data_IF_350898041296
#
_entry.id   IF_350898041296
#
_cell.length_a   1.000
_cell.length_b   1.000
_cell.length_c   1.000
_cell.angle_alpha   90.00
_cell.angle_beta   90.00
_cell.angle_gamma   90.00
#
_symmetry.space_group_name_H-M   'P 1'
#
loop_
_entity.id
_entity.type
_entity.pdbx_description
1 polymer ?
#
# COMPACT_ATOMS: atom_id res chain seq x y z
N UNK A 1 5.19 -13.10 12.22
CA UNK A 1 4.41 -12.80 12.01
C UNK A 1 3.98 -12.22 10.61
N UNK A 2 2.89 -12.31 10.23
CA UNK A 2 2.62 -11.89 8.39
C UNK A 2 1.06 -11.51 8.89
N UNK A 3 1.33 -10.13 8.53
CA UNK A 3 0.45 -8.77 8.61
C UNK A 3 -0.43 -8.03 7.94
N UNK A 4 -1.22 -9.70 6.97
CA UNK A 4 -2.27 -8.65 5.56
C UNK A 4 -2.67 -9.99 5.40
N UNK A 5 -3.28 -10.92 5.93
CA UNK A 5 -4.42 -11.77 5.77
C UNK A 5 -5.84 -10.97 5.51
N UNK A 6 -5.85 -10.46 3.90
CA UNK A 6 -6.99 -10.12 3.75
C UNK A 6 -8.00 -11.10 3.78
N UNK A 7 -9.23 -10.74 4.49
CA UNK A 7 -10.33 -11.40 4.61
C UNK A 7 -10.82 -11.99 3.46
N UNK A 8 -10.63 -13.60 2.91
CA UNK A 8 -11.49 -14.19 1.77
C UNK A 8 -12.58 -13.77 1.90
N UNK A 9 -13.48 -13.19 2.51
CA UNK A 9 -15.20 -12.85 2.77
C UNK A 9 -15.02 -11.22 2.36
N UNK A 10 -14.05 -10.65 1.92
CA UNK A 10 -14.11 -9.15 1.66
C UNK A 10 -14.53 -8.25 2.57
N UNK A 11 -13.62 -8.65 3.90
CA UNK A 11 -14.22 -8.01 5.00
C UNK A 11 -12.99 -6.97 5.15
N UNK A 12 -12.35 -6.96 4.43
CA UNK A 12 -11.37 -5.59 4.31
C UNK A 12 -12.27 -4.31 3.94
N UNK A 13 -11.77 -3.11 4.38
CA UNK A 13 -12.13 -2.34 3.95
C UNK A 13 -12.21 -1.90 2.44
N UNK A 14 -13.11 -1.68 1.98
CA UNK A 14 -13.15 -1.71 -0.06
C UNK A 14 -12.04 -0.42 0.25
N UNK A 15 -10.79 -0.55 -0.89
CA UNK A 15 -10.26 0.45 -0.68
C UNK A 15 -10.42 1.21 -1.75
N UNK A 16 -11.84 1.39 -2.50
CA UNK A 16 -12.30 2.29 -2.89
C UNK A 16 -13.96 2.89 -1.94
N UNK A 17 -14.09 3.51 -1.82
CA UNK A 17 -15.51 4.35 -1.32
C UNK A 17 -16.06 5.08 -1.94
N UNK A 18 -17.47 4.90 -2.47
CA UNK A 18 -18.27 5.85 -3.62
C UNK A 18 -19.06 6.62 -2.60
N UNK A 19 -18.37 7.99 -3.37
CA UNK A 19 -18.39 9.43 -2.72
C UNK A 19 -19.37 9.98 -3.97
N UNK A 20 -20.83 10.81 -3.32
CA UNK A 20 -21.05 11.63 -5.17
C UNK A 20 -20.69 12.46 -5.06
N UNK A 21 -20.56 13.06 -6.62
CA UNK A 21 -20.38 14.83 -6.75
C UNK A 21 -20.81 15.32 -6.05
N UNK A 22 -21.32 16.98 -6.71
CA UNK A 22 -22.54 17.78 -6.36
C UNK A 22 -23.78 17.64 -6.94
N UNK A 23 -23.56 16.81 -8.15
CA UNK A 23 -25.17 16.49 -9.38
C UNK A 23 -25.35 15.41 -8.65
N UNK A 24 -25.04 14.47 -7.81
CA UNK A 24 -25.27 13.11 -7.26
C UNK A 24 -24.94 11.95 -7.51
N UNK A 25 -23.82 12.28 -8.58
CA UNK A 25 -23.07 11.12 -9.80
C UNK A 25 -22.39 10.27 -8.55
N UNK A 26 -22.21 8.94 -8.30
CA UNK A 26 -21.10 8.52 -7.46
C UNK A 26 -19.94 8.25 -8.57
N UNK A 27 -18.82 8.53 -7.80
CA UNK A 27 -17.32 8.23 -7.95
C UNK A 27 -16.75 7.66 -7.06
N UNK A 28 -15.67 6.60 -7.50
CA UNK A 28 -15.02 6.11 -6.44
C UNK A 28 -13.85 6.43 -6.13
N UNK A 29 -13.96 6.63 -4.97
CA UNK A 29 -12.66 7.60 -4.05
C UNK A 29 -11.51 6.16 -3.45
N UNK A 30 -10.43 6.47 -3.67
CA UNK A 30 -9.33 5.35 -2.86
C UNK A 30 -9.73 6.12 -0.93
N UNK A 31 -10.20 4.92 -0.74
CA UNK A 31 -10.23 4.81 0.79
C UNK A 31 -8.78 4.74 1.35
N UNK A 32 -8.39 5.71 2.77
CA UNK A 32 -7.22 6.24 3.14
C UNK A 32 -7.08 5.07 4.12
N UNK A 33 -6.06 4.49 4.05
CA UNK A 33 -5.64 2.88 4.92
C UNK A 33 -4.60 3.79 5.60
N UNK A 34 -5.03 3.95 7.19
CA UNK A 34 -4.64 4.44 8.55
C UNK A 34 -3.55 3.30 8.75
N UNK A 35 -3.85 2.23 8.91
CA UNK A 35 -3.20 1.20 9.04
C UNK A 35 -1.88 0.86 8.80
N UNK A 36 -1.81 0.84 7.01
CA UNK A 36 -0.87 1.06 5.95
C UNK A 36 -0.05 2.11 6.30
N UNK A 37 -0.15 3.51 6.56
CA UNK A 37 0.23 4.85 7.23
C UNK A 37 1.01 4.43 8.93
N UNK A 38 0.61 4.08 9.22
CA UNK A 38 0.99 3.50 10.52
C UNK A 38 2.42 2.85 10.22
N UNK A 39 2.03 1.26 9.60
CA UNK A 39 3.23 0.42 9.44
C UNK A 39 3.95 0.85 8.62
N UNK A 40 3.82 1.97 7.48
CA UNK A 40 5.10 3.03 7.07
C UNK A 40 6.23 3.22 7.79
N UNK A 41 5.23 4.10 8.63
CA UNK A 41 5.69 4.85 9.66
C UNK A 41 7.00 4.24 10.27
N UNK A 42 6.34 3.21 11.23
CA UNK A 42 7.23 2.16 12.02
C UNK A 42 8.04 1.67 11.44
N UNK A 43 8.09 1.52 10.09
CA UNK A 43 9.22 0.74 9.33
C UNK A 43 9.94 1.98 8.89
N UNK A 44 9.89 3.54 8.56
CA UNK A 44 10.86 4.85 8.70
C UNK A 44 11.58 4.76 9.82
N UNK A 45 10.70 4.76 10.97
CA UNK A 45 11.17 4.97 12.40
C UNK A 45 12.78 3.99 12.26
N UNK A 46 12.39 2.49 11.93
CA UNK A 46 13.96 1.83 11.99
C UNK A 46 14.71 2.09 11.33
N UNK A 47 15.02 3.04 10.10
CA UNK A 47 16.20 3.72 9.88
C UNK A 47 15.98 5.09 10.08
N UNK A 48 15.61 5.74 10.70
CA UNK A 48 15.25 7.30 11.22
C UNK A 48 17.14 7.93 11.12
N UNK A 49 18.40 7.21 11.13
CA UNK A 49 19.58 7.72 11.39
C UNK A 49 20.06 7.73 9.97
N UNK A 50 19.47 6.83 9.16
CA UNK A 50 19.52 6.54 7.63
C UNK A 50 18.88 8.40 6.71
N UNK A 51 18.01 8.09 7.27
CA UNK A 51 16.42 9.19 6.62
C UNK A 51 16.93 10.89 7.33
N UNK A 52 17.34 11.17 8.40
CA UNK A 52 17.92 11.87 8.80
C UNK A 52 19.19 12.69 8.26
N UNK A 53 20.20 11.76 7.59
CA UNK A 53 20.97 12.47 6.79
C UNK A 53 20.41 12.63 4.87
N UNK A 54 19.19 12.63 5.05
CA UNK A 54 19.19 12.82 3.99
C UNK A 54 18.15 14.34 3.28
N UNK A 55 18.31 14.71 2.39
CA UNK A 55 17.65 15.99 1.79
C UNK A 55 16.09 15.37 1.76
N UNK A 56 15.02 16.55 1.64
CA UNK A 56 14.00 16.37 1.08
C UNK A 56 13.88 15.52 -0.11
N UNK A 57 14.69 16.05 -0.64
CA UNK A 57 14.38 14.95 -2.79
C UNK A 57 14.79 13.75 -2.40
N UNK A 58 16.11 13.41 -2.10
CA UNK A 58 16.67 11.94 -2.05
C UNK A 58 16.02 11.38 -1.11
N UNK A 59 15.27 12.32 0.08
CA UNK A 59 14.03 10.86 0.54
C UNK A 59 12.71 10.92 0.20
N UNK A 60 12.49 11.43 -0.94
CA UNK A 60 11.28 11.52 -1.85
C UNK A 60 11.83 10.56 -3.14
N UNK A 61 12.80 10.61 -3.32
CA UNK A 61 13.15 9.49 -4.57
C UNK A 61 13.17 8.22 -3.90
N UNK A 62 14.14 8.02 -2.64
CA UNK A 62 14.44 6.71 -1.83
C UNK A 62 12.83 6.32 -1.92
N UNK A 63 11.79 6.64 -1.47
CA UNK A 63 10.75 6.21 -0.83
C UNK A 63 9.76 5.74 -2.18
N UNK A 64 9.85 6.66 -3.32
CA UNK A 64 9.25 6.55 -4.40
C UNK A 64 9.61 5.28 -5.03
N UNK A 65 11.13 4.75 -5.11
CA UNK A 65 11.93 3.90 -5.33
C UNK A 65 11.76 2.38 -4.35
N UNK A 66 11.45 2.41 -3.47
CA UNK A 66 11.21 1.89 -2.80
C UNK A 66 9.95 1.09 -2.62
N UNK A 67 8.87 1.88 -2.68
CA UNK A 67 7.45 1.29 -2.75
C UNK A 67 7.28 0.94 -4.24
N UNK A 68 7.80 1.53 -4.98
CA UNK A 68 7.69 1.24 -6.60
C UNK A 68 8.41 -0.54 -6.67
N UNK A 69 9.53 -0.65 -6.49
CA UNK A 69 9.99 -1.97 -6.57
C UNK A 69 9.18 -2.87 -5.52
N UNK A 70 8.34 -2.39 -4.04
CA UNK A 70 7.75 -3.59 -3.51
C UNK A 70 6.20 -3.77 -4.37
N UNK A 71 6.12 -2.68 -4.82
CA UNK A 71 4.75 -3.22 -5.26
C UNK A 71 5.10 -4.51 -6.70
N UNK A 72 6.37 -3.93 -7.41
CA UNK A 72 6.34 -4.93 -8.25
C UNK A 72 6.55 -6.60 -7.71
N UNK A 73 7.36 -6.22 -6.89
CA UNK A 73 7.58 -7.87 -5.55
C UNK A 73 6.24 -8.25 -5.54
N UNK A 74 5.22 -8.30 -5.29
CA UNK A 74 3.73 -8.57 -4.58
C UNK A 74 2.89 -8.31 -5.61
N UNK A 75 3.10 -7.92 -6.53
CA UNK A 75 2.21 -8.48 -8.23
C UNK A 75 2.75 -10.05 -8.54
N UNK A 76 4.26 -9.97 -8.82
CA UNK A 76 5.07 -11.44 -8.87
C UNK A 76 4.54 -12.14 -8.40
N UNK A 77 4.59 -12.24 -6.56
CA UNK A 77 3.91 -12.48 -6.13
C UNK A 77 2.78 -13.48 -6.10
N UNK A 78 1.32 -12.77 -6.49
CA UNK A 78 0.45 -12.81 -6.92
C UNK A 78 0.09 -13.37 -7.96
N UNK A 79 0.62 -13.19 -8.94
CA UNK A 79 0.89 -14.02 -10.57
C UNK A 79 1.37 -15.67 -10.19
N UNK A 80 2.31 -15.51 -9.76
CA UNK A 80 3.06 -16.95 -8.83
C UNK A 80 1.59 -17.58 -8.14
N UNK A 81 1.25 -17.16 -6.71
CA UNK A 81 0.25 -17.51 -6.37
C UNK A 81 -1.25 -17.76 -6.85
N UNK A 82 -1.51 -17.14 -8.23
CA UNK A 82 -2.73 -17.17 -9.24
C UNK A 82 -2.32 -18.59 -10.54
N UNK A 83 -1.13 -18.54 -10.88
CA UNK A 83 -0.60 -20.15 -11.54
C UNK A 83 -0.51 -21.40 -10.53
N UNK A 84 -0.39 -21.08 -9.57
CA UNK A 84 -0.79 -22.48 -8.74
C UNK A 84 -1.60 -22.86 -8.37
N UNK A 85 -2.48 -21.93 -8.02
CA UNK A 85 -3.98 -22.39 -7.85
C UNK A 85 -5.16 -22.82 -9.10
N UNK A 86 -4.26 -22.53 -10.55
CA UNK A 86 -4.64 -22.96 -11.91
C UNK A 86 -4.27 -24.16 -12.07
N UNK A 87 -3.62 -24.73 -11.51
CA UNK A 87 -3.08 -26.26 -11.53
C UNK A 87 -3.32 -26.89 -10.27
#
# INVERSE_FOLDING_TARGET
KWCNSAPLNGSAPNLAIVENDKPGNPHYKQAFNTQACEQLKAWIEGFQSSVNKMNVENFNWTMLSLLFIHIQQIIKKQQKKRNINLH
#
